data_IF_205661457774
#
_entry.id   IF_205661457774
#
_cell.length_a   1.000
_cell.length_b   1.000
_cell.length_c   1.000
_cell.angle_alpha   90.00
_cell.angle_beta   90.00
_cell.angle_gamma   90.00
#
_symmetry.space_group_name_H-M   'P 1'
#
loop_
_entity.id
_entity.type
_entity.pdbx_description
1 polymer ?
#
# COMPACT_ATOMS: atom_id res chain seq x y z
N UNK A 1 0.01 -35.14 -9.13
CA UNK A 1 -0.47 -36.26 -8.35
C UNK A 1 -2.70 -35.94 -8.36
N UNK A 2 -2.66 -36.95 -8.72
CA UNK A 2 -4.25 -36.38 -8.53
C UNK A 2 -5.22 -37.04 -7.54
N UNK A 3 -6.25 -36.30 -6.53
CA UNK A 3 -7.15 -35.94 -5.61
C UNK A 3 -8.04 -36.67 -6.27
N UNK A 4 -9.17 -37.67 -5.50
CA UNK A 4 -10.61 -37.73 -6.22
C UNK A 4 -10.99 -37.72 -4.41
N UNK A 5 -12.09 -36.75 -4.71
CA UNK A 5 -12.99 -36.14 -3.20
C UNK A 5 -14.34 -36.95 -3.42
N UNK A 6 -15.03 -37.18 -2.49
CA UNK A 6 -16.35 -37.27 -2.58
C UNK A 6 -17.19 -36.17 -3.35
N UNK A 7 -18.26 -36.68 -4.04
CA UNK A 7 -19.18 -36.05 -5.08
C UNK A 7 -18.18 -35.77 -6.21
N UNK A 8 -17.37 -36.74 -6.58
CA UNK A 8 -16.09 -36.82 -8.00
C UNK A 8 -15.59 -35.61 -8.25
N UNK A 9 -15.26 -34.34 -7.38
CA UNK A 9 -14.26 -33.45 -7.47
C UNK A 9 -13.09 -33.96 -7.48
N UNK A 10 -12.28 -33.32 -8.52
CA UNK A 10 -10.92 -33.84 -8.81
C UNK A 10 -9.71 -32.43 -8.17
N UNK A 11 -8.73 -32.81 -7.81
CA UNK A 11 -7.87 -32.09 -7.70
C UNK A 11 -6.61 -32.69 -7.95
N UNK A 12 -5.72 -31.78 -8.51
CA UNK A 12 -4.51 -32.11 -9.31
C UNK A 12 -3.21 -30.99 -8.56
N UNK A 13 -1.99 -31.64 -8.15
CA UNK A 13 -1.22 -30.73 -7.32
C UNK A 13 0.42 -31.34 -7.82
N UNK A 14 0.96 -30.78 -7.82
CA UNK A 14 2.50 -31.10 -8.22
C UNK A 14 2.94 -30.91 -9.63
N UNK A 15 1.91 -30.34 -10.50
CA UNK A 15 1.66 -29.93 -11.98
C UNK A 15 2.04 -28.81 -11.51
N UNK A 16 3.28 -28.28 -12.92
CA UNK A 16 3.43 -27.04 -13.47
C UNK A 16 2.92 -26.50 -14.86
N UNK A 17 1.83 -27.35 -15.32
CA UNK A 17 1.39 -27.06 -16.81
C UNK A 17 0.27 -26.72 -16.22
N UNK A 18 0.45 -25.11 -16.19
CA UNK A 18 -1.67 -24.72 -16.21
C UNK A 18 -2.92 -25.07 -17.19
N UNK A 19 -2.16 -26.07 -18.14
CA UNK A 19 -3.43 -26.38 -19.11
C UNK A 19 -4.06 -27.66 -18.10
N UNK A 20 -3.60 -27.98 -16.76
CA UNK A 20 -4.36 -29.28 -16.30
C UNK A 20 -5.27 -28.40 -15.26
N UNK A 21 -4.81 -26.92 -14.62
CA UNK A 21 -5.65 -26.35 -13.74
C UNK A 21 -6.79 -25.34 -14.54
N UNK A 22 -6.09 -25.01 -15.55
CA UNK A 22 -7.44 -24.24 -16.25
C UNK A 22 -8.07 -25.33 -16.60
N UNK A 23 -9.48 -25.25 -16.64
CA UNK A 23 -10.28 -25.31 -17.51
C UNK A 23 -10.71 -24.94 -18.94
N UNK A 24 -9.49 -24.43 -19.71
CA UNK A 24 -9.58 -23.46 -21.03
C UNK A 24 -10.84 -24.28 -21.61
N UNK A 25 -12.24 -23.80 -21.70
CA UNK A 25 -13.14 -24.29 -22.35
C UNK A 25 -14.50 -24.44 -21.89
N UNK A 26 -14.38 -24.50 -20.33
CA UNK A 26 -15.64 -24.41 -19.72
C UNK A 26 -15.88 -23.39 -19.33
N UNK A 27 -16.70 -22.38 -19.79
CA UNK A 27 -17.50 -20.68 -19.40
C UNK A 27 -18.26 -20.99 -18.32
N UNK A 28 -18.17 -22.07 -17.64
CA UNK A 28 -18.82 -21.86 -15.86
C UNK A 28 -18.62 -21.24 -15.22
N UNK A 29 -19.34 -20.45 -14.53
CA UNK A 29 -18.70 -19.67 -13.23
C UNK A 29 -17.49 -18.59 -13.85
N UNK A 30 -18.18 -17.48 -14.13
CA UNK A 30 -17.42 -16.17 -14.71
C UNK A 30 -17.59 -15.26 -13.25
N UNK A 31 -17.46 -15.99 -12.14
CA UNK A 31 -17.27 -14.88 -10.91
C UNK A 31 -16.44 -13.78 -11.08
N UNK A 32 -16.97 -12.52 -10.87
CA UNK A 32 -16.55 -11.54 -10.53
C UNK A 32 -14.85 -11.23 -9.90
N UNK A 33 -13.87 -10.70 -10.82
CA UNK A 33 -12.86 -10.36 -10.26
C UNK A 33 -12.53 -9.72 -9.38
N UNK A 34 -12.86 -10.48 -8.02
CA UNK A 34 -12.99 -9.15 -6.76
C UNK A 34 -11.54 -8.33 -6.79
N UNK A 35 -10.27 -8.90 -7.40
CA UNK A 35 -8.99 -8.24 -7.08
C UNK A 35 -8.89 -7.01 -7.80
N UNK A 36 -9.89 -6.72 -9.43
CA UNK A 36 -9.86 -5.73 -9.72
C UNK A 36 -10.87 -4.77 -9.39
N UNK A 37 -12.04 -4.95 -8.38
CA UNK A 37 -12.90 -4.21 -7.64
C UNK A 37 -11.60 -3.92 -6.54
N UNK A 38 -11.04 -4.67 -5.64
CA UNK A 38 -10.29 -4.49 -4.52
C UNK A 38 -9.32 -2.81 -5.25
N UNK A 39 -8.54 -3.17 -6.18
CA UNK A 39 -7.67 -2.24 -6.29
C UNK A 39 -8.18 -1.16 -7.07
N UNK A 40 -8.68 -1.14 -7.83
CA UNK A 40 -9.77 -0.11 -7.83
C UNK A 40 -10.51 0.96 -6.40
N UNK A 41 -10.87 0.33 -5.71
CA UNK A 41 -11.55 0.71 -4.47
C UNK A 41 -10.20 1.43 -3.48
N UNK A 42 -9.30 0.64 -3.80
CA UNK A 42 -7.92 1.35 -2.80
C UNK A 42 -7.23 2.80 -3.51
N UNK A 43 -7.49 2.80 -4.87
CA UNK A 43 -6.51 3.40 -5.68
C UNK A 43 -7.07 4.78 -6.51
N UNK A 44 -8.07 4.47 -6.74
CA UNK A 44 -9.09 5.80 -7.50
C UNK A 44 -9.87 6.47 -6.87
N UNK A 45 -9.11 6.45 -5.37
CA UNK A 45 -9.57 7.83 -4.49
C UNK A 45 -8.37 9.06 -4.85
N UNK A 46 -7.03 8.65 -5.66
CA UNK A 46 -6.00 9.60 -5.48
C UNK A 46 -6.24 10.24 -7.17
N UNK A 47 -7.05 9.88 -8.33
CA UNK A 47 -7.55 10.49 -9.25
C UNK A 47 -8.48 11.61 -9.27
N UNK A 48 -9.79 11.09 -8.14
CA UNK A 48 -10.78 11.91 -7.75
C UNK A 48 -10.16 13.11 -7.21
N UNK A 49 -9.28 12.76 -6.35
CA UNK A 49 -8.68 14.38 -5.64
C UNK A 49 -8.08 15.41 -6.34
N UNK A 50 -7.28 14.59 -7.77
CA UNK A 50 -7.13 15.56 -8.47
C UNK A 50 -7.81 16.18 -9.17
N UNK A 51 -9.05 15.94 -9.61
CA UNK A 51 -10.16 16.40 -10.38
C UNK A 51 -11.17 17.44 -9.63
N UNK A 52 -10.47 17.65 -8.47
CA UNK A 52 -11.35 18.28 -7.38
C UNK A 52 -10.68 19.66 -7.19
N UNK A 53 -9.24 19.84 -6.90
CA UNK A 53 -8.58 20.29 -7.00
C UNK A 53 -8.33 21.51 -8.02
N UNK A 54 -8.48 22.84 -8.19
CA UNK A 54 -7.86 23.54 -9.03
C UNK A 54 -6.40 23.88 -8.67
N UNK A 55 -5.74 23.97 -9.60
CA UNK A 55 -4.15 24.19 -9.16
C UNK A 55 -3.90 25.17 -8.13
N UNK A 56 -4.60 26.28 -8.28
CA UNK A 56 -4.05 27.41 -7.16
C UNK A 56 -4.37 27.01 -5.54
N UNK A 57 -4.94 25.85 -5.63
CA UNK A 57 -5.06 25.60 -3.97
C UNK A 57 -3.82 24.78 -3.07
N UNK A 58 -3.18 24.16 -4.28
CA UNK A 58 -2.01 23.55 -4.09
C UNK A 58 -0.44 24.28 -3.63
N UNK A 59 -0.21 25.14 -3.44
CA UNK A 59 0.90 26.36 -3.33
C UNK A 59 0.86 26.22 -2.02
N UNK A 60 2.48 25.65 -1.45
CA UNK A 60 2.80 25.57 0.05
C UNK A 60 2.53 24.39 0.74
N UNK A 61 2.02 22.97 0.11
CA UNK A 61 1.57 21.87 1.23
C UNK A 61 2.77 21.23 1.14
N UNK A 62 3.12 20.63 1.94
CA UNK A 62 4.19 19.33 2.25
C UNK A 62 3.70 17.98 1.02
N UNK A 63 4.31 17.45 -0.04
CA UNK A 63 4.16 16.11 -0.62
C UNK A 63 4.76 14.81 0.02
N UNK A 64 3.36 13.83 0.34
CA UNK A 64 3.48 12.57 0.89
C UNK A 64 3.52 12.12 -0.46
N UNK A 65 4.75 11.45 -1.29
CA UNK A 65 4.68 10.59 -2.09
C UNK A 65 4.93 8.60 -1.61
N UNK A 66 3.58 8.31 -1.78
CA UNK A 66 3.07 6.72 -1.26
C UNK A 66 3.66 5.96 -2.56
N UNK A 67 4.66 4.22 -2.65
CA UNK A 67 4.91 3.81 -3.26
C UNK A 67 3.44 2.72 -3.30
N UNK A 68 3.20 3.07 -4.59
CA UNK A 68 1.83 1.46 -4.73
C UNK A 68 2.41 0.24 -4.33
N UNK A 69 2.70 0.18 -3.40
CA UNK A 69 3.33 -1.63 -3.46
C UNK A 69 2.99 -1.88 -1.40
N UNK A 70 3.33 -3.09 -1.43
CA UNK A 70 2.92 -4.31 0.04
C UNK A 70 1.76 -3.78 0.45
N UNK A 71 2.06 -3.35 1.56
CA UNK A 71 1.21 -3.00 2.33
C UNK A 71 0.27 -2.00 2.37
N UNK A 72 0.04 -1.31 0.94
CA UNK A 72 -0.32 -0.22 0.66
C UNK A 72 -1.86 -1.18 -0.19
N UNK A 73 -1.83 -2.27 -0.55
CA UNK A 73 -2.92 -3.08 -0.89
C UNK A 73 -3.61 -2.98 0.03
N UNK A 74 -3.60 -2.67 1.31
CA UNK A 74 -4.39 -3.26 2.58
C UNK A 74 -4.38 -1.65 3.13
N UNK A 75 -3.83 -0.87 3.42
CA UNK A 75 -3.33 0.43 4.22
C UNK A 75 -3.98 1.55 3.67
N UNK A 76 -3.95 1.63 2.05
CA UNK A 76 -3.74 3.21 1.53
C UNK A 76 -5.05 3.81 1.99
N UNK A 77 -6.31 3.62 2.26
CA UNK A 77 -7.62 4.11 2.06
C UNK A 77 -6.98 4.66 3.83
N UNK A 78 -6.56 4.00 4.75
CA UNK A 78 -6.06 4.87 6.21
C UNK A 78 -5.35 6.22 5.99
N UNK A 79 -3.85 5.32 5.16
CA UNK A 79 -2.96 6.74 4.69
C UNK A 79 -3.50 7.52 4.26
N UNK A 80 -4.02 7.95 2.80
CA UNK A 80 -4.49 8.96 1.91
C UNK A 80 -5.54 9.77 3.03
N UNK A 81 -6.16 9.30 3.63
CA UNK A 81 -7.06 9.69 4.44
C UNK A 81 -6.78 10.98 5.40
N UNK A 82 -5.41 10.00 6.48
CA UNK A 82 -4.72 10.70 7.46
C UNK A 82 -4.15 11.51 6.82
N UNK A 83 -3.49 11.54 5.38
CA UNK A 83 -2.83 12.75 4.79
C UNK A 83 -3.69 14.20 4.45
N UNK A 84 -4.38 13.71 3.80
CA UNK A 84 -5.25 14.81 3.06
C UNK A 84 -6.27 15.23 3.98
N UNK A 85 -6.78 14.90 5.36
CA UNK A 85 -7.41 15.71 6.08
C UNK A 85 -6.16 16.02 7.28
N UNK A 86 -5.22 15.70 7.02
CA UNK A 86 -3.79 16.74 7.73
C UNK A 86 -3.03 17.73 7.37
N UNK A 87 -3.95 17.77 6.08
CA UNK A 87 -3.56 18.78 4.64
C UNK A 87 -2.19 18.92 3.97
N UNK A 88 -2.18 17.40 3.83
CA UNK A 88 -0.92 17.36 3.10
C UNK A 88 -1.47 16.76 1.19
N UNK A 89 -0.44 17.16 0.49
CA UNK A 89 -0.89 16.60 -1.00
C UNK A 89 -0.21 14.97 -0.93
N UNK A 90 -0.90 13.96 -1.37
CA UNK A 90 -0.57 13.01 -1.17
C UNK A 90 -0.41 12.53 -3.28
N UNK A 91 0.70 11.73 -3.50
CA UNK A 91 1.11 11.15 -4.49
C UNK A 91 1.41 10.12 -4.43
N UNK A 92 0.84 9.16 -5.41
CA UNK A 92 0.93 7.83 -5.44
C UNK A 92 1.73 7.46 -6.68
N UNK A 93 2.15 6.52 -6.33
CA UNK A 93 3.35 5.67 -7.46
C UNK A 93 2.28 5.89 -8.84
N UNK A 94 3.07 5.17 -10.18
CA UNK A 94 1.99 4.92 -11.23
C UNK A 94 2.00 3.29 -10.70
N UNK A 95 1.00 2.66 -12.03
CA UNK A 95 0.87 0.84 -11.42
C UNK A 95 2.26 0.05 -11.72
N UNK A 96 2.22 -0.75 -11.15
CA UNK A 96 3.55 -1.51 -11.47
C UNK A 96 3.46 -2.19 -13.50
N UNK A 97 4.82 -2.33 -13.68
CA UNK A 97 4.95 -2.60 -15.15
C UNK A 97 6.30 -2.98 -15.25
N UNK A 98 6.65 -4.00 -16.33
CA UNK A 98 7.50 -5.07 -16.62
C UNK A 98 9.23 -3.77 -17.00
N UNK A 99 9.07 -2.70 -17.84
CA UNK A 99 9.85 -1.91 -18.38
C UNK A 99 10.09 -1.20 -16.96
N UNK A 100 9.19 -0.44 -15.90
CA UNK A 100 9.98 0.03 -14.48
C UNK A 100 10.95 -0.72 -14.35
N UNK A 101 10.35 -2.22 -13.79
CA UNK A 101 10.75 -3.21 -12.92
C UNK A 101 12.23 -3.36 -13.58
N UNK A 102 12.54 -3.59 -14.48
CA UNK A 102 13.92 -3.86 -15.33
C UNK A 102 14.93 -2.63 -15.22
N UNK A 103 14.05 -1.42 -15.16
CA UNK A 103 15.05 0.10 -14.96
C UNK A 103 15.55 0.14 -13.14
N UNK A 104 14.83 -0.52 -12.45
CA UNK A 104 15.07 -0.37 -11.17
C UNK A 104 15.90 -1.88 -10.86
N UNK A 105 16.39 -2.83 -11.56
CA UNK A 105 16.70 -4.39 -11.67
C UNK A 105 18.77 -4.16 -10.65
N UNK A 106 18.87 -3.13 -11.00
CA UNK A 106 20.45 -2.81 -10.39
C UNK A 106 20.54 -2.60 -8.92
N UNK A 107 19.43 -2.01 -8.19
CA UNK A 107 19.44 -1.50 -6.96
C UNK A 107 19.33 -2.82 -6.37
N UNK A 108 18.37 -4.16 -6.64
CA UNK A 108 17.88 -5.12 -6.24
C UNK A 108 19.09 -5.89 -5.49
N UNK A 109 19.35 -6.30 -4.07
CA UNK A 109 20.33 -6.07 -3.83
C UNK A 109 20.27 -8.38 -3.40
N UNK A 110 19.61 -8.80 -3.94
CA UNK A 110 19.41 -10.27 -3.94
C UNK A 110 18.41 -11.04 -4.69
N UNK A 111 18.53 -11.49 -5.49
CA UNK A 111 17.93 -12.62 -6.39
C UNK A 111 16.55 -13.26 -5.34
N UNK A 112 16.73 -13.77 -4.14
CA UNK A 112 16.15 -14.45 -3.26
C UNK A 112 15.11 -14.16 -2.52
N UNK A 113 14.80 -12.59 -2.77
CA UNK A 113 13.67 -12.00 -1.88
C UNK A 113 12.34 -12.00 -2.76
N UNK A 114 11.20 -12.20 -2.12
CA UNK A 114 9.77 -11.92 -2.80
C UNK A 114 10.22 -10.87 -4.05
N UNK A 115 8.69 -11.18 -4.96
CA UNK A 115 8.97 -10.33 -5.96
C UNK A 115 7.94 -8.79 -5.35
N UNK A 116 7.66 -8.93 -5.09
CA UNK A 116 6.58 -7.52 -4.13
C UNK A 116 7.45 -6.68 -3.50
N UNK A 117 8.63 -7.54 -2.89
CA UNK A 117 9.93 -6.21 -2.06
C UNK A 117 11.10 -5.91 -3.69
N UNK A 118 11.23 -6.41 -4.84
CA UNK A 118 11.77 -6.09 -5.93
C UNK A 118 11.32 -5.48 -6.51
N UNK A 119 9.71 -5.11 -6.55
CA UNK A 119 8.81 -3.74 -6.96
C UNK A 119 8.84 -2.51 -6.53
N UNK A 120 9.24 -3.01 -5.14
CA UNK A 120 9.84 -1.69 -4.15
C UNK A 120 10.52 -0.75 -4.94
N UNK A 121 11.79 -1.30 -5.66
CA UNK A 121 12.51 0.06 -5.88
C UNK A 121 12.51 0.74 -7.07
N UNK A 122 11.47 -0.10 -8.34
CA UNK A 122 10.87 0.37 -9.29
C UNK A 122 9.89 1.87 -8.56
N UNK A 123 9.05 1.79 -7.82
CA UNK A 123 8.15 2.86 -7.43
C UNK A 123 8.55 3.53 -6.78
N UNK A 124 9.97 3.24 -5.71
CA UNK A 124 10.46 4.40 -5.06
C UNK A 124 11.68 5.47 -5.79
N UNK A 125 12.37 4.25 -7.20
CA UNK A 125 12.31 5.19 -8.30
C UNK A 125 11.74 6.28 -8.98
N UNK A 126 10.87 5.54 -9.25
CA UNK A 126 9.68 6.67 -9.93
C UNK A 126 9.19 8.09 -9.37
N UNK A 127 8.89 7.84 -7.73
CA UNK A 127 8.31 8.82 -7.14
C UNK A 127 9.84 9.45 -6.80
N UNK A 128 10.75 9.37 -6.34
CA UNK A 128 11.83 10.19 -6.21
C UNK A 128 12.37 11.11 -7.60
N UNK A 129 12.49 10.48 -8.50
CA UNK A 129 12.37 11.66 -10.22
C UNK A 129 11.30 12.36 -9.94
N UNK A 130 9.95 12.13 -9.63
CA UNK A 130 8.98 12.82 -9.81
C UNK A 130 8.87 13.97 -8.90
N UNK A 131 9.69 13.54 -7.20
CA UNK A 131 9.44 14.73 -6.52
C UNK A 131 10.74 15.64 -6.99
N UNK A 132 11.78 14.85 -7.27
CA UNK A 132 12.73 15.35 -7.69
C UNK A 132 12.53 17.14 -8.76
N UNK A 133 11.58 16.94 -9.50
CA UNK A 133 10.72 17.73 -11.08
C UNK A 133 10.05 18.55 -9.93
N UNK A 134 9.46 18.36 -8.68
CA UNK A 134 8.83 19.72 -7.99
C UNK A 134 9.50 20.53 -7.90
N UNK A 135 9.71 21.92 -7.73
CA UNK A 135 10.68 23.14 -6.71
C UNK A 135 9.67 23.39 -5.80
N UNK A 136 11.18 23.59 -4.97
CA UNK A 136 10.59 24.61 -3.24
C UNK A 136 9.03 24.30 -2.67
N UNK A 137 9.18 22.87 -2.34
CA UNK A 137 7.93 21.88 -1.80
C UNK A 137 8.93 21.18 -0.30
N UNK A 138 7.92 21.19 0.34
CA UNK A 138 8.69 20.20 1.70
C UNK A 138 8.02 18.40 0.85
N UNK A 139 8.97 17.68 0.66
CA UNK A 139 8.33 16.39 0.29
C UNK A 139 9.07 14.79 0.99
N UNK A 140 8.80 14.28 0.69
CA UNK A 140 9.26 13.18 1.01
C UNK A 140 8.53 11.77 0.89
N UNK A 141 8.82 10.61 0.92
CA UNK A 141 8.51 9.29 0.45
C UNK A 141 8.28 8.41 1.16
N UNK A 142 7.45 8.10 1.52
CA UNK A 142 6.60 7.65 2.71
C UNK A 142 6.55 6.07 2.60
N UNK A 143 7.16 5.09 3.95
CA UNK A 143 7.25 3.66 3.82
C UNK A 143 7.40 3.37 5.35
N UNK A 144 5.98 3.55 5.89
CA UNK A 144 6.68 2.62 7.26
C UNK A 144 6.56 1.76 7.50
N UNK A 145 7.16 1.16 8.60
CA UNK A 145 7.40 0.23 8.91
C UNK A 145 6.36 -0.35 9.85
N UNK A 146 5.20 -1.30 9.68
CA UNK A 146 3.81 -1.62 10.09
C UNK A 146 4.71 -2.94 10.76
N UNK A 147 4.87 -3.35 12.02
CA UNK A 147 5.25 -4.12 12.58
C UNK A 147 4.20 -5.02 12.51
N UNK A 148 2.61 -4.42 13.40
CA UNK A 148 1.84 -5.48 13.39
C UNK A 148 0.34 -4.96 12.56
N UNK A 149 -0.26 -5.86 11.69
CA UNK A 149 -1.77 -5.59 11.09
C UNK A 149 -2.97 -5.42 12.29
N UNK A 150 -3.82 -5.33 11.70
CA UNK A 150 -5.20 -5.52 12.50
C UNK A 150 -5.48 -6.45 12.36
N UNK A 151 -5.98 -6.76 13.41
CA UNK A 151 -6.39 -8.07 14.33
C UNK A 151 -8.02 -8.13 13.57
N UNK A 152 -8.67 -8.91 12.35
CA UNK A 152 -9.66 -9.39 11.97
C UNK A 152 -10.28 -10.05 12.49
N UNK A 153 -10.08 -11.07 13.53
CA UNK A 153 -10.61 -12.26 13.99
C UNK A 153 -9.70 -12.44 15.38
N UNK A 154 -10.85 -12.36 16.56
CA UNK A 154 -10.40 -12.58 18.02
C UNK A 154 -9.32 -13.74 18.20
N UNK A 155 -9.71 -14.66 17.19
CA UNK A 155 -9.33 -16.17 17.02
C UNK A 155 -7.62 -16.26 16.69
N UNK A 156 -7.08 -14.97 16.40
CA UNK A 156 -5.48 -14.75 15.52
C UNK A 156 -5.10 -14.43 16.32
N UNK A 157 -3.98 -15.64 16.56
CA UNK A 157 -3.39 -14.81 17.85
C UNK A 157 -1.49 -14.13 17.26
N UNK A 158 -1.46 -13.90 16.04
CA UNK A 158 -0.59 -13.50 15.68
C UNK A 158 -1.04 -12.10 14.81
N UNK A 159 -0.70 -11.25 14.35
CA UNK A 159 -0.91 -10.08 13.16
C UNK A 159 0.74 -9.18 13.03
N UNK A 160 1.39 -10.24 13.24
CA UNK A 160 3.02 -9.79 12.60
C UNK A 160 2.73 -9.78 11.25
N UNK A 161 3.52 -8.45 10.75
CA UNK A 161 4.01 -8.82 9.16
C UNK A 161 5.62 -9.10 9.08
N UNK A 162 5.42 -9.64 7.56
CA UNK A 162 7.44 -10.18 7.32
C UNK A 162 7.96 -9.18 7.28
N UNK A 163 9.23 -9.64 7.48
CA UNK A 163 10.59 -8.46 7.39
C UNK A 163 10.31 -7.56 6.30
N UNK A 164 9.95 -7.59 5.23
CA UNK A 164 9.84 -6.96 3.75
C UNK A 164 8.51 -5.79 4.15
N UNK A 165 7.83 -6.39 4.91
CA UNK A 165 6.66 -5.21 5.15
C UNK A 165 6.86 -3.77 6.20
N UNK A 166 7.94 -5.07 7.69
CA UNK A 166 8.07 -3.77 8.62
C UNK A 166 9.62 -3.47 8.36
N UNK A 167 10.46 -3.87 7.45
CA UNK A 167 11.92 -3.10 7.51
C UNK A 167 12.71 -2.89 6.83
N UNK A 168 11.30 -3.00 5.23
CA UNK A 168 12.13 -2.59 3.85
C UNK A 168 13.01 -1.08 3.28
N UNK A 169 12.59 -0.33 4.05
CA UNK A 169 12.96 1.22 3.69
C UNK A 169 13.91 1.19 3.88
N UNK A 170 15.29 0.05 4.91
CA UNK A 170 15.98 0.53 5.17
C UNK A 170 17.07 0.24 4.37
N UNK A 171 16.55 -0.80 3.57
CA UNK A 171 17.42 -1.60 2.65
C UNK A 171 17.09 -0.75 1.03
N UNK A 172 16.25 0.10 1.41
CA UNK A 172 16.03 0.72 0.11
C UNK A 172 16.89 2.15 0.43
N UNK A 173 17.03 2.45 1.21
CA UNK A 173 18.32 3.62 1.82
C UNK A 173 19.85 3.36 1.84
N UNK A 174 19.68 2.22 1.53
CA UNK A 174 21.35 1.49 1.68
C UNK A 174 21.15 1.07 0.17
N UNK A 175 19.94 0.41 -0.55
CA UNK A 175 20.41 0.20 -2.00
C UNK A 175 20.18 1.00 -2.91
N UNK A 176 19.72 2.35 -2.80
CA UNK A 176 19.79 3.21 -3.93
C UNK A 176 20.25 4.97 -3.50
N UNK A 177 20.70 5.27 -4.12
CA UNK A 177 20.91 6.79 -3.80
C UNK A 177 19.83 7.47 -4.28
N UNK A 178 19.12 7.97 -3.03
CA UNK A 178 17.95 9.01 -3.31
C UNK A 178 18.48 10.19 -3.30
N UNK A 179 17.57 11.00 -3.82
CA UNK A 179 17.36 12.74 -3.45
C UNK A 179 16.54 12.92 -2.34
N UNK A 180 15.62 12.20 -2.29
CA UNK A 180 14.58 12.51 -1.68
C UNK A 180 13.89 11.52 -0.30
N UNK A 181 14.32 12.46 0.99
CA UNK A 181 14.01 11.77 2.06
C UNK A 181 13.15 10.78 2.15
N UNK A 182 13.56 8.93 2.37
CA UNK A 182 12.76 7.86 2.88
C UNK A 182 11.76 8.38 4.36
N UNK A 183 10.63 8.72 4.47
CA UNK A 183 10.23 9.05 6.09
C UNK A 183 9.37 7.35 6.58
N UNK A 184 10.12 6.75 7.58
CA UNK A 184 9.06 5.36 7.87
C UNK A 184 9.10 5.17 9.47
N UNK A 185 8.28 5.61 9.77
CA UNK A 185 7.41 5.91 11.11
C UNK A 185 7.38 4.46 11.37
N UNK A 186 7.03 4.06 12.93
CA UNK A 186 7.02 2.52 13.32
C UNK A 186 5.75 2.49 13.62
N UNK A 187 4.63 1.77 13.17
CA UNK A 187 3.37 1.67 13.30
C UNK A 187 2.51 0.18 13.86
N UNK A 188 1.81 0.68 14.84
CA UNK A 188 1.52 -1.10 15.02
C UNK A 188 -0.25 -0.38 14.93
N UNK A 189 -0.92 -1.13 14.19
CA UNK A 189 -2.42 -1.33 13.81
C UNK A 189 -3.20 -1.94 14.96
N UNK A 190 -2.79 -2.95 15.67
CA UNK A 190 -3.01 -3.71 16.60
C UNK A 190 -3.59 -3.21 18.08
N UNK A 191 -2.63 -2.35 18.23
CA UNK A 191 -3.01 -1.30 19.61
C UNK A 191 -3.24 -0.29 19.12
N UNK A 192 -4.77 0.41 19.22
CA UNK A 192 -5.61 1.72 18.85
C UNK A 192 -4.81 2.97 19.68
N UNK A 193 -4.17 2.85 20.87
CA UNK A 193 -4.14 3.51 21.67
C UNK A 193 -2.52 4.16 21.55
N UNK A 194 -1.72 3.15 20.79
CA UNK A 194 -0.44 3.26 20.95
C UNK A 194 -0.18 3.60 19.10
N UNK A 195 -1.12 3.37 18.16
CA UNK A 195 -1.04 3.88 16.79
C UNK A 195 -1.78 5.42 16.97
N UNK A 196 -2.82 5.82 17.67
CA UNK A 196 -3.27 7.23 18.39
C UNK A 196 -1.55 7.95 18.31
N UNK A 197 -0.99 7.61 19.44
CA UNK A 197 0.19 8.14 20.06
C UNK A 197 1.53 8.18 18.81
N UNK A 198 1.44 7.40 18.44
CA UNK A 198 2.45 7.35 17.19
C UNK A 198 2.25 8.35 16.26
N UNK A 199 0.66 7.67 15.52
CA UNK A 199 0.42 9.00 14.31
C UNK A 199 0.39 10.67 15.10
N UNK A 200 0.15 11.01 16.12
CA UNK A 200 -0.02 12.17 16.69
C UNK A 200 1.56 12.87 17.03
N UNK A 201 2.48 12.14 17.58
CA UNK A 201 3.61 12.29 17.49
C UNK A 201 4.36 12.52 16.45
N UNK A 202 3.80 11.82 15.17
CA UNK A 202 4.64 11.48 13.88
C UNK A 202 4.12 13.40 13.39
N UNK A 203 2.44 13.47 13.45
CA UNK A 203 2.04 14.58 12.78
C UNK A 203 1.99 15.90 13.60
N UNK A 204 2.75 16.09 14.67
CA UNK A 204 3.41 16.87 15.19
C UNK A 204 4.26 17.56 15.02
N UNK A 205 5.64 16.40 14.49
CA UNK A 205 7.03 16.63 13.46
C UNK A 205 6.65 17.89 12.81
N UNK A 206 5.70 17.39 12.01
CA UNK A 206 5.21 18.43 11.17
C UNK A 206 4.04 19.65 10.77
N UNK A 207 4.48 19.94 12.59
CA UNK A 207 3.58 21.18 12.64
C UNK A 207 1.73 21.52 12.69
N UNK A 208 1.39 20.13 12.50
CA UNK A 208 0.64 19.89 12.51
C UNK A 208 -0.45 20.18 13.97
N UNK A 209 -1.77 21.04 14.20
CA UNK A 209 -1.84 21.31 14.93
C UNK A 209 -3.32 20.43 16.04
N UNK A 210 -3.45 20.31 16.79
CA UNK A 210 -3.79 18.99 17.70
C UNK A 210 -5.60 18.94 17.42
N UNK A 211 -6.14 19.63 17.31
CA UNK A 211 -7.27 19.53 16.22
C UNK A 211 -7.41 18.37 15.16
N UNK A 212 -6.43 19.58 14.22
CA UNK A 212 -6.10 18.72 13.07
C UNK A 212 -5.64 17.09 13.07
N UNK A 213 -5.02 17.45 13.93
CA UNK A 213 -4.16 15.47 13.89
C UNK A 213 -5.46 14.47 14.58
N UNK A 214 -6.57 14.81 15.31
CA UNK A 214 -7.42 13.98 15.75
C UNK A 214 -8.24 14.19 15.01
N UNK A 215 -8.68 14.97 14.09
CA UNK A 215 -9.66 14.96 13.11
C UNK A 215 -8.85 13.83 11.89
N UNK A 216 -7.74 13.65 12.00
CA UNK A 216 -7.33 13.31 10.43
C UNK A 216 -7.12 11.62 11.01
N UNK A 217 -6.71 11.35 12.17
CA UNK A 217 -7.00 9.93 12.83
C UNK A 217 -8.30 9.53 12.70
N UNK A 218 -9.41 9.99 12.76
CA UNK A 218 -10.52 9.77 12.98
C UNK A 218 -11.32 9.71 11.40
N UNK A 219 -10.48 10.69 10.55
CA UNK A 219 -10.98 10.14 9.07
C UNK A 219 -10.14 9.02 8.86
N UNK A 220 -8.99 8.98 9.06
CA UNK A 220 -7.96 7.46 8.42
C UNK A 220 -8.84 6.21 9.18
N UNK A 221 -9.11 6.08 10.09
CA UNK A 221 -10.20 5.13 10.55
C UNK A 221 -11.38 4.82 10.03
N UNK A 222 -11.94 5.80 9.33
CA UNK A 222 -13.37 5.54 9.34
C UNK A 222 -12.64 5.24 7.49
N UNK A 223 -12.24 5.99 6.89
CA UNK A 223 -11.82 5.15 5.48
C UNK A 223 -11.37 3.92 5.07
N UNK A 224 -10.87 3.43 6.71
CA UNK A 224 -10.29 1.63 6.41
C UNK A 224 -11.49 1.13 7.08
N UNK A 225 -12.38 1.59 7.60
CA UNK A 225 -13.14 0.71 8.26
C UNK A 225 -14.55 0.67 6.44
N UNK A 226 -14.74 1.40 5.98
CA UNK A 226 -15.75 2.17 4.70
C UNK A 226 -15.29 0.74 3.57
N UNK A 227 -13.63 0.45 3.70
CA UNK A 227 -13.21 -0.37 2.47
C UNK A 227 -13.34 -1.58 3.09
N UNK A 228 -12.89 -2.07 3.87
CA UNK A 228 -12.87 -3.72 4.95
C UNK A 228 -14.40 -3.78 4.19
N UNK A 229 -15.48 -3.07 5.14
CA UNK A 229 -16.88 -3.45 4.77
C UNK A 229 -17.05 -3.44 3.25
N UNK A 230 -16.71 -2.87 2.30
CA UNK A 230 -17.22 -2.85 0.94
C UNK A 230 -16.19 -4.14 0.17
N UNK A 231 -15.54 -4.33 0.64
CA UNK A 231 -14.58 -5.74 0.01
C UNK A 231 -15.49 -6.87 0.67
N UNK A 232 -16.63 -6.66 1.94
CA UNK A 232 -16.54 -7.83 3.03
C UNK A 232 -18.14 -7.91 2.10
N UNK A 233 -18.88 -6.75 1.81
CA UNK A 233 -20.50 -7.00 0.92
C UNK A 233 -19.70 -7.55 -0.29
N UNK A 234 -18.59 -6.89 -1.40
CA UNK A 234 -18.76 -7.62 -2.72
C UNK A 234 -18.15 -9.13 -2.48
N UNK A 235 -17.70 -9.67 -1.68
CA UNK A 235 -17.19 -11.43 -1.51
C UNK A 235 -18.48 -11.80 -1.20
N UNK A 236 -19.67 -11.42 -0.86
CA UNK A 236 -20.95 -12.53 -0.50
C UNK A 236 -21.47 -12.66 -1.75
#
# INVERSE_FOLDING_TARGET
TRYLFAGGRKFYSGNKCERVFNNKGKNDTKGENIYHYKYHLLFDRCDEDKEATDDASMEGKTVVAIPRILNMYEDFPFWHALFTTAGFEVMLSSESNFRRYESALGSVMSDNICFPAKLVHSHVKELDERLAALPNKDKFIFMPYVVFERQDDDRNINSYNCPIVSAYSDVIRSAMSLRSKVVSPVINFRDEKLLARQLDGFLKGYGIGSKTRKKALIAAVKAQNEYVAAIGEKAK
#
